data_IF_574702143874
#
_entry.id   IF_574702143874
#
_cell.length_a   1.000
_cell.length_b   1.000
_cell.length_c   1.000
_cell.angle_alpha   90.00
_cell.angle_beta   90.00
_cell.angle_gamma   90.00
#
_symmetry.space_group_name_H-M   'P 1'
#
loop_
_entity.id
_entity.type
_entity.pdbx_description
1 polymer ?
#
# COMPACT_ATOMS: atom_id res chain seq x y z
N UNK A 1 14.97 21.07 -28.59
CA UNK A 1 14.80 21.31 -27.12
C UNK A 1 14.37 19.67 -26.34
N UNK A 2 15.38 18.89 -26.50
CA UNK A 2 15.51 17.91 -25.35
C UNK A 2 15.60 18.18 -24.02
N UNK A 3 14.53 18.45 -23.26
CA UNK A 3 14.11 18.50 -22.02
C UNK A 3 13.59 17.02 -21.62
N UNK A 4 15.31 17.28 -20.96
CA UNK A 4 15.27 15.96 -20.02
C UNK A 4 14.61 16.06 -18.21
N UNK A 5 13.11 16.25 -18.78
CA UNK A 5 12.38 15.86 -17.70
C UNK A 5 12.68 14.66 -16.83
N UNK A 6 13.63 14.82 -15.83
CA UNK A 6 14.02 13.64 -15.25
C UNK A 6 12.79 12.94 -14.64
N UNK A 7 12.60 12.09 -15.25
CA UNK A 7 11.28 11.04 -15.15
C UNK A 7 10.65 10.55 -13.99
N UNK A 8 9.76 11.84 -13.62
CA UNK A 8 9.31 11.31 -11.88
C UNK A 8 8.48 10.48 -12.34
N UNK A 9 8.17 9.11 -12.03
CA UNK A 9 7.27 8.13 -12.45
C UNK A 9 6.14 8.26 -12.19
N UNK A 10 5.08 8.11 -12.91
CA UNK A 10 3.34 8.34 -12.50
C UNK A 10 2.94 7.56 -10.84
N UNK A 11 2.62 8.07 -10.08
CA UNK A 11 1.82 7.07 -8.78
C UNK A 11 0.83 6.22 -9.30
N UNK A 12 0.44 5.90 -10.57
CA UNK A 12 -0.79 5.23 -11.29
C UNK A 12 -0.44 3.73 -10.99
N UNK A 13 -1.50 3.13 -10.14
CA UNK A 13 -0.89 1.72 -10.16
C UNK A 13 -1.93 0.72 -10.88
N UNK A 14 -2.39 1.27 -12.07
CA UNK A 14 -2.99 0.72 -13.35
C UNK A 14 -4.45 0.27 -12.78
N UNK A 15 -5.24 0.91 -11.64
CA UNK A 15 -6.30 1.13 -10.97
C UNK A 15 -7.04 2.09 -10.89
N UNK A 16 -8.08 2.12 -11.89
CA UNK A 16 -9.19 3.21 -12.79
C UNK A 16 -10.68 2.68 -11.84
N UNK A 17 -10.57 3.54 -10.56
CA UNK A 17 -11.72 3.52 -9.88
C UNK A 17 -11.59 4.99 -8.91
N UNK A 18 -12.54 5.58 -9.60
CA UNK A 18 -12.83 6.32 -8.70
C UNK A 18 -13.70 6.57 -6.94
N UNK A 19 -13.51 7.12 -6.62
CA UNK A 19 -14.11 7.71 -4.64
C UNK A 19 -15.35 7.57 -5.01
N UNK A 20 -16.17 7.59 -3.91
CA UNK A 20 -17.71 7.87 -3.86
C UNK A 20 -17.86 9.49 -4.38
N UNK A 21 -17.12 10.15 -3.77
CA UNK A 21 -17.27 11.58 -4.42
C UNK A 21 -17.16 12.28 -5.23
N UNK A 22 -16.11 10.85 -6.52
CA UNK A 22 -16.03 10.83 -7.86
C UNK A 22 -14.73 12.08 -8.38
N UNK A 23 -14.02 12.63 -7.21
CA UNK A 23 -13.22 13.31 -7.60
C UNK A 23 -11.65 13.19 -7.32
N UNK A 24 -11.68 11.51 -6.74
CA UNK A 24 -10.16 11.51 -6.47
C UNK A 24 -9.99 9.38 -6.79
N UNK A 25 -9.05 9.35 -7.57
CA UNK A 25 -9.25 7.63 -7.83
C UNK A 25 -8.87 7.20 -6.78
N UNK A 26 -9.78 6.09 -6.18
CA UNK A 26 -9.31 5.02 -4.98
C UNK A 26 -8.13 4.27 -5.26
N UNK A 27 -7.50 4.14 -6.25
CA UNK A 27 -6.26 3.37 -6.77
C UNK A 27 -5.07 4.47 -6.30
N UNK A 28 -4.94 5.21 -7.02
CA UNK A 28 -3.55 6.04 -6.90
C UNK A 28 -3.75 7.54 -5.63
N UNK A 29 -5.28 7.61 -5.58
CA UNK A 29 -5.21 8.84 -4.77
C UNK A 29 -5.02 9.95 -4.80
N UNK A 30 -4.76 10.45 -6.24
CA UNK A 30 -4.90 11.64 -7.22
C UNK A 30 -5.94 12.13 -7.69
N UNK A 31 -6.28 13.30 -7.40
CA UNK A 31 -7.41 14.06 -8.18
C UNK A 31 -7.39 13.85 -9.87
N UNK A 32 -8.80 13.55 -10.31
CA UNK A 32 -8.73 14.06 -11.69
C UNK A 32 -8.27 15.11 -13.00
N UNK A 33 -8.18 16.11 -12.16
CA UNK A 33 -7.86 17.17 -12.70
C UNK A 33 -6.10 16.76 -12.44
N UNK A 34 -5.39 16.87 -11.54
CA UNK A 34 -4.33 16.35 -11.62
C UNK A 34 -3.58 15.19 -12.65
N UNK A 35 -4.31 13.93 -12.64
CA UNK A 35 -4.40 12.79 -13.95
C UNK A 35 -4.53 13.61 -14.91
N UNK A 36 -5.01 14.09 -15.58
CA UNK A 36 -5.15 14.97 -16.40
C UNK A 36 -4.43 15.42 -16.90
N UNK A 37 -3.41 16.53 -16.03
CA UNK A 37 -2.91 17.52 -16.16
C UNK A 37 -1.17 16.69 -16.05
N UNK A 38 -1.11 15.43 -16.01
CA UNK A 38 0.24 14.70 -15.65
C UNK A 38 1.14 15.09 -16.60
N UNK A 39 0.74 14.92 -17.93
CA UNK A 39 1.65 15.17 -19.15
C UNK A 39 2.36 16.54 -19.01
N UNK A 40 1.69 17.61 -18.94
CA UNK A 40 2.08 18.89 -18.82
C UNK A 40 2.87 19.72 -17.60
N UNK A 41 2.44 18.49 -16.54
CA UNK A 41 3.55 19.16 -15.47
C UNK A 41 5.08 19.40 -15.39
N UNK A 42 5.64 20.02 -14.39
CA UNK A 42 7.08 19.87 -14.56
C UNK A 42 7.55 19.11 -13.33
N UNK A 43 8.40 18.60 -13.31
CA UNK A 43 9.05 18.03 -12.60
C UNK A 43 9.00 18.21 -10.70
N UNK A 44 8.84 19.62 -10.41
CA UNK A 44 8.86 20.26 -9.26
C UNK A 44 6.90 19.67 -8.83
N UNK A 45 5.82 20.04 -9.92
CA UNK A 45 4.63 19.88 -9.61
C UNK A 45 4.73 18.67 -9.56
N UNK A 46 5.22 17.30 -9.95
CA UNK A 46 5.42 15.91 -10.13
C UNK A 46 5.58 15.58 -8.71
N UNK A 47 6.73 16.50 -8.00
CA UNK A 47 6.85 16.50 -6.63
C UNK A 47 6.57 16.83 -5.58
N UNK A 48 5.78 17.93 -5.99
CA UNK A 48 4.31 18.32 -5.13
C UNK A 48 3.37 17.21 -4.62
N UNK A 49 2.83 16.49 -5.89
CA UNK A 49 1.99 15.19 -6.22
C UNK A 49 2.39 14.39 -5.19
N UNK A 50 3.62 14.20 -5.16
CA UNK A 50 4.40 12.39 -4.82
C UNK A 50 4.51 12.97 -3.27
N UNK A 51 4.86 13.78 -2.63
CA UNK A 51 4.81 14.47 -1.45
C UNK A 51 3.58 14.56 -0.76
N UNK A 52 2.29 14.88 -1.50
CA UNK A 52 1.12 14.57 -1.16
C UNK A 52 0.90 13.63 -0.68
N UNK A 53 0.96 12.56 -1.51
CA UNK A 53 0.47 10.99 -1.38
C UNK A 53 1.20 10.75 -0.30
N UNK A 54 3.00 10.44 -0.13
CA UNK A 54 3.43 10.05 0.95
C UNK A 54 3.49 10.41 2.11
N UNK A 55 2.68 12.08 2.13
CA UNK A 55 2.05 12.42 3.51
C UNK A 55 0.53 11.76 3.50
N UNK A 56 -0.54 11.12 3.17
CA UNK A 56 -1.18 10.48 3.02
C UNK A 56 -1.42 9.42 4.04
N UNK A 57 -1.83 9.19 5.08
CA UNK A 57 -1.96 8.13 5.97
C UNK A 57 -1.58 6.62 5.70
N UNK A 58 -0.42 5.78 5.55
CA UNK A 58 -1.22 4.61 4.84
C UNK A 58 -1.99 3.68 5.74
N UNK A 59 -2.70 3.03 4.76
CA UNK A 59 -3.92 2.44 5.11
C UNK A 59 -3.72 1.44 6.23
N UNK A 60 -3.51 1.83 7.75
CA UNK A 60 -3.77 1.06 9.27
C UNK A 60 -4.69 0.20 9.03
N UNK A 61 -5.15 -0.41 8.88
CA UNK A 61 -6.69 -0.98 9.05
C UNK A 61 -6.02 -2.05 10.71
N UNK A 62 -7.01 -1.59 11.14
CA UNK A 62 -7.15 -2.33 12.59
C UNK A 62 -8.42 -3.48 12.33
N UNK A 63 -7.53 -4.55 12.38
CA UNK A 63 -8.19 -5.86 12.07
C UNK A 63 -7.96 -6.86 13.50
N UNK A 64 -8.99 -7.98 13.32
CA UNK A 64 -8.98 -8.71 14.64
C UNK A 64 -8.50 -10.42 14.38
N UNK A 65 -7.67 -10.94 15.47
CA UNK A 65 -6.63 -12.00 15.00
C UNK A 65 -8.00 -12.96 14.81
N UNK A 66 -8.20 -14.22 14.04
CA UNK A 66 -8.54 -15.35 14.09
C UNK A 66 -8.75 -15.88 14.99
N UNK A 67 -7.12 -16.54 15.70
CA UNK A 67 -6.87 -17.42 16.50
C UNK A 67 -6.74 -17.32 17.52
N UNK A 68 -6.30 -15.80 18.08
CA UNK A 68 -6.66 -15.25 19.58
C UNK A 68 -7.35 -13.96 19.68
N UNK A 69 -7.88 -13.43 19.13
CA UNK A 69 -9.40 -12.89 19.16
C UNK A 69 -8.77 -10.93 19.46
N UNK A 70 -7.01 -10.61 19.58
CA UNK A 70 -6.61 -9.51 19.60
C UNK A 70 -6.85 -8.83 18.55
N UNK A 71 -7.32 -7.52 18.94
CA UNK A 71 -7.35 -6.08 17.95
C UNK A 71 -5.61 -6.02 18.05
N UNK A 72 -4.98 -5.79 16.61
CA UNK A 72 -4.32 -5.36 16.06
C UNK A 72 -4.09 -4.42 14.56
N UNK A 73 -3.64 -3.68 14.80
CA UNK A 73 -2.94 -2.82 13.12
C UNK A 73 -2.11 -4.00 12.00
N UNK A 74 -2.82 -4.37 11.47
CA UNK A 74 -2.05 -4.23 9.69
C UNK A 74 -1.32 -2.93 8.78
N UNK A 75 -0.57 -3.08 8.85
CA UNK A 75 0.02 -1.59 8.07
C UNK A 75 1.29 -0.94 9.32
N UNK A 76 0.91 -1.54 10.59
CA UNK A 76 2.03 -0.72 11.45
C UNK A 76 3.00 -1.76 12.22
N UNK A 77 4.00 -1.51 11.83
CA UNK A 77 5.10 -1.94 13.36
C UNK A 77 5.76 -3.35 12.30
N UNK A 78 5.88 -3.09 11.06
CA UNK A 78 7.56 -4.17 10.13
C UNK A 78 8.74 -3.55 11.30
N UNK A 79 9.65 -4.65 11.14
CA UNK A 79 11.44 -3.82 11.42
C UNK A 79 11.57 -2.49 10.78
N UNK A 80 11.07 -2.18 9.48
CA UNK A 80 11.19 -0.81 8.71
C UNK A 80 10.22 -0.06 8.81
N UNK A 81 9.18 -0.06 9.89
CA UNK A 81 7.85 0.98 9.84
C UNK A 81 6.85 0.52 8.61
N UNK A 82 6.87 -0.60 8.29
CA UNK A 82 5.73 -1.23 7.24
C UNK A 82 4.41 -1.92 7.63
N UNK A 83 3.93 -3.02 6.79
CA UNK A 83 3.34 -3.89 7.08
C UNK A 83 4.55 -5.37 7.69
N UNK A 84 4.08 -5.91 8.68
CA UNK A 84 4.90 -6.77 9.14
C UNK A 84 4.54 -8.08 7.99
N UNK A 85 3.70 -8.05 7.69
CA UNK A 85 3.38 -8.86 6.58
C UNK A 85 4.05 -9.25 5.50
N UNK A 86 4.78 -7.48 5.24
CA UNK A 86 5.48 -7.11 3.49
C UNK A 86 6.88 -8.34 3.83
N UNK A 87 7.54 -8.30 5.02
CA UNK A 87 8.50 -8.76 5.04
C UNK A 87 8.59 -10.15 5.29
N UNK A 88 7.32 -11.15 5.07
CA UNK A 88 7.31 -12.57 5.14
C UNK A 88 7.19 -12.98 3.42
N UNK A 89 8.53 -14.40 3.25
CA UNK A 89 8.62 -15.04 2.00
C UNK A 89 7.50 -14.50 1.14
N UNK A 90 7.83 -14.26 -0.50
CA UNK A 90 6.74 -14.76 -1.25
C UNK A 90 5.65 -15.51 -1.16
N UNK A 91 6.57 -16.83 -1.01
CA UNK A 91 6.07 -18.58 -0.92
C UNK A 91 5.17 -18.44 -0.28
N UNK A 92 4.67 -18.29 0.35
CA UNK A 92 3.63 -18.00 1.67
C UNK A 92 2.00 -17.25 0.78
N UNK A 93 2.15 -16.68 -0.53
CA UNK A 93 1.20 -16.38 -1.07
C UNK A 93 -0.09 -17.74 -1.22
N UNK A 94 -0.11 -17.87 -0.31
CA UNK A 94 -2.41 -18.05 -0.30
C UNK A 94 -3.03 -17.43 0.93
N UNK A 95 -2.22 -16.37 1.09
CA UNK A 95 -3.38 -15.09 1.36
C UNK A 95 -3.78 -14.11 0.62
N UNK A 96 -4.71 -15.10 -0.07
CA UNK A 96 -5.54 -14.27 -1.22
C UNK A 96 -6.76 -13.87 -0.29
N UNK A 97 -7.47 -13.19 -1.12
CA UNK A 97 -8.66 -12.56 -0.41
C UNK A 97 -9.80 -13.41 0.61
N UNK A 98 -9.16 -14.63 0.71
CA UNK A 98 -10.09 -15.30 1.78
C UNK A 98 -9.44 -15.76 2.86
N UNK A 99 -8.22 -15.32 3.19
CA UNK A 99 -7.73 -15.83 4.29
C UNK A 99 -7.74 -14.96 5.67
N UNK A 100 -7.88 -15.57 6.56
CA UNK A 100 -8.12 -15.23 8.16
C UNK A 100 -6.95 -14.26 8.64
N UNK A 101 -7.34 -13.05 9.05
CA UNK A 101 -6.33 -11.94 9.23
C UNK A 101 -5.54 -12.71 10.74
N UNK A 102 -4.49 -13.15 11.23
CA UNK A 102 -3.67 -13.29 12.30
C UNK A 102 -2.82 -11.91 12.68
N UNK A 103 -2.54 -11.71 14.11
CA UNK A 103 -1.92 -10.80 14.62
C UNK A 103 -0.30 -11.68 14.38
N UNK A 104 0.79 -10.91 14.91
CA UNK A 104 2.04 -11.26 14.88
C UNK A 104 2.79 -12.36 15.07
N UNK A 105 2.37 -12.43 16.81
CA UNK A 105 2.77 -13.47 17.79
C UNK A 105 2.37 -14.95 17.15
N UNK A 106 0.82 -14.42 16.61
CA UNK A 106 0.21 -15.84 16.06
C UNK A 106 0.48 -16.17 14.68
N UNK A 107 1.03 -15.30 13.71
CA UNK A 107 1.48 -15.86 12.52
C UNK A 107 2.79 -16.35 12.49
N UNK A 108 4.34 -15.81 13.30
CA UNK A 108 5.12 -16.14 13.70
C UNK A 108 5.19 -17.64 14.26
N UNK A 109 4.08 -17.99 14.92
CA UNK A 109 3.81 -19.35 15.25
C UNK A 109 3.61 -20.35 14.53
N UNK A 110 2.49 -20.00 13.62
CA UNK A 110 2.11 -20.52 12.34
C UNK A 110 3.52 -21.35 11.59
N UNK A 111 3.90 -20.15 11.26
CA UNK A 111 5.28 -20.09 10.33
C UNK A 111 6.54 -21.00 11.01
N UNK A 112 6.56 -20.72 12.05
CA UNK A 112 7.45 -22.00 12.87
C UNK A 112 7.27 -23.51 12.79
N UNK A 113 5.73 -23.85 12.60
CA UNK A 113 5.09 -25.00 12.63
C UNK A 113 4.80 -25.45 11.29
N UNK A 114 5.00 -24.38 10.35
CA UNK A 114 4.61 -25.20 8.80
C UNK A 114 6.05 -24.83 7.49
N UNK A 115 7.28 -25.22 8.80
CA UNK A 115 8.52 -25.13 7.61
C UNK A 115 8.33 -26.91 7.35
N UNK A 116 8.28 -27.17 5.91
CA UNK A 116 8.63 -28.70 5.84
C UNK A 116 10.02 -28.95 6.11
N UNK A 117 10.48 -30.11 6.71
CA UNK A 117 11.98 -30.65 6.89
C UNK A 117 12.27 -31.55 5.61
#
# INVERSE_FOLDING_TARGET
MEQSDKAVPSPCIGVCRLDESGQVCAGCHRTLDEIAAWSGYRAEQKEQVWRRLLALPLPVQRKTCARCGSGFTCGAGGEQGGCWCADLPRDLSPLAADSDCLCPACLQKQLAQGAPR
#
